data_IF_724732969016
#
_entry.id   IF_724732969016
#
_cell.length_a   1.000
_cell.length_b   1.000
_cell.length_c   1.000
_cell.angle_alpha   90.00
_cell.angle_beta   90.00
_cell.angle_gamma   90.00
#
_symmetry.space_group_name_H-M   'P 1'
#
loop_
_entity.id
_entity.type
_entity.pdbx_description
1 polymer ?
#
# COMPACT_ATOMS: atom_id res chain seq x y z
N UNK A 1 -9.76 -15.37 -4.87
CA UNK A 1 -9.96 -14.34 -5.96
C UNK A 1 -9.49 -12.70 -6.12
N UNK A 2 -8.38 -12.66 -6.50
CA UNK A 2 -8.01 -11.13 -6.64
C UNK A 2 -9.73 -10.35 -7.72
N UNK A 3 -9.65 -10.19 -6.98
CA UNK A 3 -10.80 -9.05 -7.87
C UNK A 3 -10.47 -7.56 -8.35
N UNK A 4 -9.62 -7.37 -9.67
CA UNK A 4 -8.93 -6.39 -9.95
C UNK A 4 -8.32 -6.47 -11.31
N UNK A 5 -8.18 -5.70 -12.50
CA UNK A 5 -7.27 -5.56 -13.05
C UNK A 5 -6.34 -4.90 -12.51
N UNK A 6 -5.20 -5.16 -13.13
CA UNK A 6 -3.99 -4.67 -12.40
C UNK A 6 -3.56 -3.24 -12.31
N UNK A 7 -4.83 -2.08 -13.56
CA UNK A 7 -4.67 -1.22 -13.73
C UNK A 7 -5.49 -0.15 -12.34
N UNK A 8 -5.88 -0.90 -11.87
CA UNK A 8 -7.42 -0.36 -10.79
C UNK A 8 -7.03 -0.71 -9.39
N UNK A 9 -5.85 -1.42 -9.07
CA UNK A 9 -5.04 -1.86 -7.79
C UNK A 9 -3.64 -1.03 -7.62
N UNK A 10 -2.94 -0.49 -8.63
CA UNK A 10 -1.76 -0.05 -8.60
C UNK A 10 -1.65 1.72 -8.82
N UNK A 11 -1.35 2.35 -8.34
CA UNK A 11 -1.11 4.00 -8.90
C UNK A 11 0.26 3.97 -10.07
N UNK A 12 -0.05 4.89 -10.49
CA UNK A 12 1.00 4.95 -11.62
C UNK A 12 2.58 5.29 -11.27
N UNK A 13 2.65 5.81 -10.27
CA UNK A 13 3.90 6.06 -8.87
C UNK A 13 4.53 4.69 -8.79
N UNK A 14 3.46 3.79 -8.50
CA UNK A 14 3.56 2.49 -8.35
C UNK A 14 4.38 1.18 -9.00
N UNK A 15 3.28 1.44 -10.47
CA UNK A 15 3.30 0.90 -11.65
C UNK A 15 4.80 1.04 -12.65
N UNK A 16 5.22 2.24 -12.26
CA UNK A 16 6.50 2.65 -13.22
C UNK A 16 7.57 2.32 -12.17
N UNK A 17 7.67 2.43 -10.77
CA UNK A 17 8.59 1.43 -9.72
C UNK A 17 9.05 0.45 -10.24
N UNK A 18 7.40 -0.43 -9.81
CA UNK A 18 7.76 -2.00 -10.44
C UNK A 18 8.24 -2.51 -11.64
N UNK A 19 7.72 -1.95 -12.85
CA UNK A 19 8.15 -2.31 -13.90
C UNK A 19 9.69 -1.93 -14.06
N UNK A 20 10.30 -1.06 -14.04
CA UNK A 20 11.07 -0.76 -13.54
C UNK A 20 12.33 -1.82 -12.77
N UNK A 21 12.30 -2.87 -12.52
CA UNK A 21 12.90 -3.85 -11.78
C UNK A 21 12.71 -5.03 -12.21
N UNK A 22 14.01 -6.18 -12.71
CA UNK A 22 13.70 -7.20 -12.79
C UNK A 22 12.66 -8.26 -11.98
N UNK A 23 12.35 -8.06 -11.27
CA UNK A 23 11.87 -8.78 -10.03
C UNK A 23 10.60 -8.29 -9.98
N UNK A 24 10.20 -7.88 -11.03
CA UNK A 24 9.16 -6.70 -11.02
C UNK A 24 7.70 -7.41 -10.27
N UNK A 25 7.22 -8.75 -10.37
CA UNK A 25 5.97 -9.53 -9.93
C UNK A 25 6.44 -9.59 -8.07
N UNK A 26 7.70 -10.31 -7.71
CA UNK A 26 7.61 -9.81 -6.52
C UNK A 26 7.41 -8.17 -5.92
N UNK A 27 7.92 -7.58 -6.65
CA UNK A 27 7.30 -6.06 -6.06
C UNK A 27 5.96 -5.48 -6.24
N UNK A 28 5.33 -6.11 -7.09
CA UNK A 28 3.91 -5.78 -7.31
C UNK A 28 3.09 -6.57 -6.34
N UNK A 29 3.81 -8.21 -5.71
CA UNK A 29 3.07 -8.92 -4.92
C UNK A 29 3.10 -8.29 -3.46
N UNK A 30 4.44 -7.42 -3.21
CA UNK A 30 4.94 -6.61 -2.18
C UNK A 30 4.38 -5.37 -2.00
N UNK A 31 3.78 -4.76 -3.17
CA UNK A 31 2.77 -3.76 -2.91
C UNK A 31 1.13 -3.57 -2.51
N UNK A 32 1.01 -4.89 -3.27
CA UNK A 32 -0.72 -5.46 -3.16
C UNK A 32 -0.44 -6.17 -1.35
N UNK A 33 0.47 -6.73 -0.98
CA UNK A 33 0.67 -6.88 0.45
C UNK A 33 0.33 -5.85 1.49
N UNK A 34 1.05 -4.46 1.10
CA UNK A 34 1.22 -3.17 1.75
C UNK A 34 -0.24 -2.74 1.85
N UNK A 35 -0.54 -2.51 0.61
CA UNK A 35 -2.14 -1.77 0.38
C UNK A 35 -3.12 -2.49 1.29
N UNK A 36 -3.29 -4.19 1.32
CA UNK A 36 -3.55 -5.33 2.73
C UNK A 36 -3.94 -4.62 3.84
N UNK A 37 -2.18 -4.62 4.08
CA UNK A 37 -2.16 -4.34 5.41
C UNK A 37 -2.60 -2.86 5.90
N UNK A 38 -2.60 -2.29 5.09
CA UNK A 38 -2.51 -0.13 5.66
C UNK A 38 -4.37 -0.69 5.50
N UNK A 39 -5.10 -0.98 4.67
CA UNK A 39 -6.74 -1.30 4.33
C UNK A 39 -7.00 -2.02 6.00
N UNK A 40 -6.25 -2.69 6.47
CA UNK A 40 -6.63 -3.32 7.62
C UNK A 40 -6.50 -2.83 8.81
N UNK A 41 -5.02 -1.45 8.81
CA UNK A 41 -4.88 -1.04 10.18
C UNK A 41 -5.92 0.67 9.92
N UNK A 42 -6.30 0.89 8.72
CA UNK A 42 -7.23 1.87 8.78
C UNK A 42 -8.86 1.19 9.65
N UNK A 43 -8.64 0.50 9.50
CA UNK A 43 -10.39 -0.88 10.26
C UNK A 43 -11.42 0.03 9.09
N UNK A 44 -10.66 0.05 8.07
CA UNK A 44 -12.35 0.61 6.95
C UNK A 44 -12.68 -1.15 6.30
N UNK A 45 -12.13 -2.06 6.38
CA UNK A 45 -12.45 -3.08 5.33
C UNK A 45 -12.56 -2.48 4.15
N UNK A 46 -13.30 -3.43 3.31
CA UNK A 46 -13.84 -2.92 1.78
C UNK A 46 -15.47 -2.60 1.76
N UNK A 47 -16.37 -1.65 3.41
CA UNK A 47 -16.92 -1.50 3.27
C UNK A 47 -17.16 0.06 3.38
N UNK A 48 -16.18 0.72 3.44
CA UNK A 48 -16.35 1.99 3.95
C UNK A 48 -15.68 3.20 2.73
N UNK A 49 -15.48 2.49 1.02
CA UNK A 49 -15.65 3.23 0.19
C UNK A 49 -13.56 3.01 -0.29
N UNK A 50 -12.74 2.97 0.86
CA UNK A 50 -11.62 3.16 0.54
C UNK A 50 -11.01 2.43 -0.98
N UNK A 51 -10.76 2.60 -1.80
CA UNK A 51 -10.19 2.44 -2.93
C UNK A 51 -8.56 1.69 -2.76
N UNK A 52 -8.15 0.98 -3.55
CA UNK A 52 -6.73 0.12 -3.81
C UNK A 52 -5.92 2.10 -4.03
N UNK A 53 -6.43 2.53 -5.12
CA UNK A 53 -5.26 3.46 -5.55
C UNK A 53 -5.07 5.01 -4.56
N UNK A 54 -5.79 4.80 -3.49
CA UNK A 54 -6.12 5.73 -2.53
C UNK A 54 -5.07 5.17 -1.32
N UNK A 55 -4.40 4.19 -1.22
CA UNK A 55 -3.02 3.75 -0.94
C UNK A 55 -2.21 3.65 -1.87
N UNK A 56 -0.78 4.53 -1.25
CA UNK A 56 0.24 4.34 -2.15
C UNK A 56 1.36 4.00 -1.32
N UNK A 57 1.88 2.98 -1.94
CA UNK A 57 3.14 2.77 -1.55
C UNK A 57 4.79 3.30 -2.01
N UNK A 58 5.08 4.45 -1.40
CA UNK A 58 6.36 5.37 -1.68
C UNK A 58 7.65 4.79 -1.41
N UNK A 59 8.62 5.56 -1.57
CA UNK A 59 9.64 5.81 -1.05
C UNK A 59 10.24 6.81 -0.49
N UNK A 60 10.61 7.27 0.24
CA UNK A 60 11.22 7.74 1.02
C UNK A 60 12.68 8.61 0.85
N UNK A 61 13.68 9.57 1.10
CA UNK A 61 14.72 9.71 0.43
C UNK A 61 15.51 8.50 1.58
N UNK A 62 16.67 7.99 0.86
CA UNK A 62 17.53 6.44 1.38
C UNK A 62 16.46 5.41 0.99
N UNK A 63 15.44 5.46 0.32
CA UNK A 63 14.92 4.39 0.11
C UNK A 63 14.16 3.41 0.89
N UNK A 64 13.81 4.15 2.11
CA UNK A 64 12.63 3.58 3.09
C UNK A 64 11.50 3.58 2.79
N UNK A 65 10.75 2.53 2.38
CA UNK A 65 9.54 2.67 2.39
C UNK A 65 8.45 2.82 3.46
N UNK A 66 7.08 3.68 2.58
CA UNK A 66 6.70 4.37 3.39
C UNK A 66 4.90 4.39 2.93
N UNK A 67 3.45 4.46 3.86
CA UNK A 67 2.53 4.60 2.34
C UNK A 67 2.23 6.60 2.61
N UNK A 68 1.37 6.54 1.71
CA UNK A 68 0.93 7.92 1.23
C UNK A 68 -0.47 7.72 0.97
N UNK A 69 -1.57 8.11 1.90
CA UNK A 69 -3.08 8.15 2.07
C UNK A 69 -3.85 9.34 0.88
N UNK A 70 -4.45 9.13 0.34
CA UNK A 70 -5.54 10.01 -0.64
C UNK A 70 -7.31 9.79 -0.52
N UNK A 71 -7.56 10.52 -1.14
CA UNK A 71 -9.24 10.32 -1.36
C UNK A 71 -9.44 10.13 0.06
N UNK A 72 -10.56 8.98 -0.13
CA UNK A 72 -11.43 8.33 1.34
C UNK A 72 -10.37 8.19 2.25
N UNK A 73 -9.23 6.94 1.92
CA UNK A 73 -8.15 6.65 2.93
C UNK A 73 -7.56 7.67 3.68
N UNK A 74 -7.41 8.73 2.92
CA UNK A 74 -6.47 10.01 3.84
C UNK A 74 -7.71 10.70 4.37
N UNK A 75 -9.18 10.76 4.45
CA UNK A 75 -9.80 11.34 5.32
C UNK A 75 -9.87 10.22 6.22
N UNK A 76 -9.82 8.79 6.77
CA UNK A 76 -9.87 7.91 7.72
C UNK A 76 -8.64 7.88 8.20
N UNK A 77 -7.86 7.86 8.32
CA UNK A 77 -6.28 8.45 8.86
C UNK A 77 -6.57 9.24 9.88
N UNK A 78 -6.66 10.74 8.99
CA UNK A 78 -7.57 11.54 9.96
C UNK A 78 -8.13 11.49 10.67
N UNK A 79 -9.14 10.51 10.67
CA UNK A 79 -10.03 10.37 11.76
C UNK A 79 -9.83 9.67 12.74
N UNK A 80 -8.62 8.85 12.52
CA UNK A 80 -8.33 7.80 13.49
C UNK A 80 -6.71 9.11 14.36
N UNK A 81 -6.38 10.16 13.80
CA UNK A 81 -5.57 10.98 14.45
C UNK A 81 -4.18 10.25 13.99
N UNK A 82 -4.23 9.69 12.64
CA UNK A 82 -2.96 9.18 12.20
C UNK A 82 -2.13 10.10 11.99
N UNK A 83 -1.21 10.50 12.59
CA UNK A 83 0.16 11.27 11.95
C UNK A 83 1.18 10.42 11.20
N UNK A 84 1.69 9.38 11.55
CA UNK A 84 3.04 8.80 10.86
C UNK A 84 2.45 7.07 10.60
N UNK A 85 2.90 7.09 9.52
CA UNK A 85 2.92 5.18 9.10
C UNK A 85 4.46 4.95 8.86
N UNK A 86 4.44 3.63 9.61
CA UNK A 86 5.63 2.74 9.68
C UNK A 86 5.17 1.55 8.52
N UNK A 87 5.90 1.18 7.71
CA UNK A 87 5.57 0.19 6.46
C UNK A 87 7.14 -0.55 7.03
N UNK A 88 6.61 -1.87 6.82
CA UNK A 88 7.97 -2.75 6.42
C UNK A 88 7.54 -3.88 5.48
N UNK A 89 8.24 -4.27 4.59
CA UNK A 89 8.00 -5.04 3.35
C UNK A 89 9.13 -6.41 3.25
N UNK A 90 8.28 -7.53 3.10
CA UNK A 90 9.86 -8.54 3.18
C UNK A 90 9.00 -9.72 1.53
N UNK A 91 9.57 -9.70 0.82
CA UNK A 91 8.72 -10.41 -0.62
C UNK A 91 10.07 -11.60 -0.69
N UNK A 92 9.53 -12.91 -1.28
CA UNK A 92 10.02 -14.07 -1.71
C UNK A 92 9.41 -13.93 -3.28
N UNK A 93 10.22 -14.73 -3.81
CA UNK A 93 9.88 -15.35 -5.34
C UNK A 93 8.34 -16.15 -4.98
N UNK A 94 8.11 -16.44 -3.83
CA UNK A 94 6.92 -17.29 -3.92
C UNK A 94 6.27 -16.37 -2.15
N UNK A 95 6.05 -15.68 -2.13
CA UNK A 95 5.06 -15.12 -0.64
C UNK A 95 5.87 -13.23 -0.57
N UNK A 96 4.73 -12.74 -0.32
CA UNK A 96 5.30 -10.89 -0.08
C UNK A 96 4.60 -11.26 1.41
N UNK A 97 4.99 -10.04 1.92
CA UNK A 97 4.56 -9.94 3.61
C UNK A 97 4.73 -8.55 3.85
N UNK A 98 3.78 -7.82 4.62
CA UNK A 98 3.87 -6.09 5.00
C UNK A 98 3.52 -6.10 6.41
N UNK A 99 3.74 -5.37 7.29
CA UNK A 99 3.50 -4.69 8.07
C UNK A 99 3.03 -3.32 8.05
N UNK A 100 2.28 -2.64 8.25
CA UNK A 100 1.65 -1.36 8.96
C UNK A 100 1.02 -0.98 10.09
N UNK A 101 1.72 0.06 10.49
CA UNK A 101 1.37 0.70 12.15
C UNK A 101 0.98 1.98 11.68
N UNK A 102 -0.03 2.53 12.42
CA UNK A 102 -0.40 4.19 12.32
C UNK A 102 -0.25 4.41 13.69
N UNK A 103 0.48 5.80 13.80
CA UNK A 103 1.00 6.40 14.91
C UNK A 103 0.28 7.82 15.12
N UNK A 104 -0.02 8.28 16.23
CA UNK A 104 -0.70 9.59 16.59
C UNK A 104 0.25 10.16 17.17
#
# INVERSE_FOLDING_TARGET
MIVGTGIEVFTEGERRYCDSKANRVERYAARFAAKEAAMKALGTGWSRGVRWRDIEVCRQPGGRPTISFHGTAAEVASKLGAVHVALSLSHTAEQAIAQVILEN
#
